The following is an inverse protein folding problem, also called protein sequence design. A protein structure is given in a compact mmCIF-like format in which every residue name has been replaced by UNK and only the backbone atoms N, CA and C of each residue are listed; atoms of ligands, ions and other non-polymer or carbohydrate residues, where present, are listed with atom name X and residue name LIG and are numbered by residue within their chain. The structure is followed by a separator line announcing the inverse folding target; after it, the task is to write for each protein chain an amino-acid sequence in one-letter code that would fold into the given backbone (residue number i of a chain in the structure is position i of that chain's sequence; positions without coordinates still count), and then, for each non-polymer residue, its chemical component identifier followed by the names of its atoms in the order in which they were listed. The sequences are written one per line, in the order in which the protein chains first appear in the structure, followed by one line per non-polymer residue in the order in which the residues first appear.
data_IF_204723846457
#
_entry.id   IF_204723846457
#
_cell.length_a   1.000
_cell.length_b   1.000
_cell.length_c   1.000
_cell.angle_alpha   90.00
_cell.angle_beta   90.00
_cell.angle_gamma   90.00
#
_symmetry.space_group_name_H-M   'P 1'
#
loop_
_entity.id
_entity.type
_entity.pdbx_description
1 polymer ?
#
# COMPACT_ATOMS: atom_id res chain seq x y z
N UNK A 1 -4.69 2.28 -22.68
CA UNK A 1 -3.78 0.92 -22.14
C UNK A 1 -3.63 1.25 -20.70
N UNK A 2 -4.01 0.19 -20.08
CA UNK A 2 -3.19 0.34 -18.63
C UNK A 2 -2.17 1.05 -18.71
N UNK A 3 -2.30 1.73 -17.47
CA UNK A 3 -0.83 2.73 -17.10
C UNK A 3 -0.23 1.67 -16.39
N UNK A 4 1.20 1.39 -16.58
CA UNK A 4 2.48 0.98 -15.91
C UNK A 4 2.43 1.31 -13.96
N UNK A 5 2.49 0.74 -13.58
CA UNK A 5 2.74 0.63 -11.93
C UNK A 5 4.13 0.39 -11.26
N UNK A 6 5.21 1.15 -10.84
CA UNK A 6 6.16 0.97 -10.05
C UNK A 6 5.75 1.18 -8.52
N UNK A 7 5.77 0.94 -7.86
CA UNK A 7 5.37 0.59 -6.22
C UNK A 7 6.27 0.74 -5.42
N UNK A 8 6.98 1.15 -4.11
CA UNK A 8 8.02 0.99 -3.50
C UNK A 8 7.92 1.54 -2.19
N UNK A 9 8.61 0.35 -1.58
CA UNK A 9 7.45 0.42 0.06
C UNK A 9 8.65 0.20 0.92
N UNK A 10 9.32 1.53 1.67
CA UNK A 10 9.89 2.02 2.08
C UNK A 10 10.38 0.93 3.37
N UNK A 11 9.22 0.37 4.01
CA UNK A 11 9.14 -0.70 4.77
C UNK A 11 9.47 0.53 6.15
N UNK A 12 10.04 -0.22 7.40
CA UNK A 12 10.22 0.66 8.84
C UNK A 12 11.92 0.83 8.38
N UNK A 13 12.06 2.39 7.62
CA UNK A 13 13.02 2.73 7.45
C UNK A 13 13.10 4.23 7.24
N UNK A 14 14.20 4.64 7.30
CA UNK A 14 14.39 6.15 7.27
C UNK A 14 13.88 6.66 8.91
N UNK A 15 14.89 7.85 8.71
CA UNK A 15 14.60 9.10 9.65
C UNK A 15 13.78 10.54 8.45
N UNK A 16 13.42 11.31 9.09
CA UNK A 16 13.24 12.83 8.85
C UNK A 16 13.85 13.26 7.52
N UNK A 17 15.33 13.26 8.03
CA UNK A 17 16.36 13.82 6.53
C UNK A 17 16.57 12.66 5.88
N UNK A 18 16.68 11.37 6.10
CA UNK A 18 17.06 10.55 5.15
C UNK A 18 15.78 10.07 4.12
N UNK A 19 15.04 10.52 4.61
CA UNK A 19 13.21 10.28 3.76
C UNK A 19 13.23 11.68 2.61
N UNK A 20 13.49 12.66 3.33
CA UNK A 20 13.52 13.98 2.30
C UNK A 20 14.74 13.82 1.34
N UNK A 21 15.92 13.47 1.85
CA UNK A 21 16.97 13.38 0.90
C UNK A 21 16.50 12.55 0.09
N UNK A 22 16.10 11.08 0.09
CA UNK A 22 15.54 9.79 -0.50
C UNK A 22 14.85 10.69 -1.52
N UNK A 23 13.72 11.39 -1.09
CA UNK A 23 12.62 11.73 -1.97
C UNK A 23 13.25 12.63 -2.77
N UNK A 24 14.29 13.42 -2.38
CA UNK A 24 14.99 14.79 -3.35
C UNK A 24 15.98 14.12 -4.43
N UNK A 25 16.69 13.13 -4.27
CA UNK A 25 17.79 12.18 -5.13
C UNK A 25 16.55 11.19 -5.98
N UNK A 26 15.23 10.77 -5.67
CA UNK A 26 14.27 10.26 -6.58
C UNK A 26 13.81 10.69 -7.59
N UNK A 27 13.32 12.30 -7.08
CA UNK A 27 12.29 13.17 -7.96
C UNK A 27 13.40 13.98 -8.80
N UNK A 28 14.54 14.34 -8.54
CA UNK A 28 15.59 14.55 -9.51
C UNK A 28 15.86 13.64 -10.62
N UNK A 29 16.10 12.26 -9.90
CA UNK A 29 15.88 11.21 -11.54
C UNK A 29 15.22 10.78 -12.46
N UNK A 30 13.66 11.11 -11.26
CA UNK A 30 12.61 11.41 -12.68
C UNK A 30 12.53 12.34 -13.55
N UNK A 31 12.85 13.72 -13.04
CA UNK A 31 12.71 14.73 -14.17
C UNK A 31 14.00 14.74 -15.32
N UNK A 32 15.05 13.94 -15.02
CA UNK A 32 15.97 13.83 -16.15
C UNK A 32 15.75 12.61 -16.46
N UNK A 33 14.24 11.51 -16.45
CA UNK A 33 14.06 10.59 -17.48
C UNK A 33 12.83 10.95 -18.09
N UNK A 34 11.81 11.79 -18.30
CA UNK A 34 11.01 12.42 -18.32
C UNK A 34 9.89 11.43 -18.77
N UNK A 35 9.83 10.10 -17.68
CA UNK A 35 9.16 8.70 -18.28
C UNK A 35 7.19 9.46 -17.17
N UNK A 36 6.48 10.08 -18.37
CA UNK A 36 5.24 10.14 -17.45
C UNK A 36 4.15 8.99 -17.45
N UNK A 37 4.43 8.21 -18.59
CA UNK A 37 3.78 6.68 -18.57
C UNK A 37 3.46 6.08 -17.85
N UNK A 38 4.43 6.06 -16.86
CA UNK A 38 4.58 4.33 -15.56
C UNK A 38 3.97 5.64 -14.48
N UNK A 39 3.08 4.80 -13.75
CA UNK A 39 2.86 5.98 -12.44
C UNK A 39 3.41 4.81 -11.23
N UNK A 40 4.53 6.04 -10.86
CA UNK A 40 5.40 5.86 -9.37
C UNK A 40 4.77 6.09 -7.80
N UNK A 41 4.88 4.67 -6.89
CA UNK A 41 3.94 5.10 -5.50
C UNK A 41 4.81 4.88 -4.58
N UNK A 42 5.48 5.58 -4.10
CA UNK A 42 6.42 5.58 -3.02
C UNK A 42 5.67 5.03 -1.17
N UNK A 43 5.18 4.42 -0.75
CA UNK A 43 4.58 4.17 0.34
C UNK A 43 5.79 4.14 1.52
N UNK A 44 5.39 5.51 2.12
CA UNK A 44 6.19 6.29 2.95
C UNK A 44 5.33 5.91 4.61
N UNK A 45 6.66 5.33 5.46
CA UNK A 45 6.13 5.69 7.07
C UNK A 45 5.20 6.63 7.50
N UNK A 46 3.97 6.89 8.60
CA UNK A 46 3.46 7.76 9.18
C UNK A 46 3.78 8.99 8.99
N UNK A 47 5.51 9.05 10.25
CA UNK A 47 5.96 10.25 10.39
C UNK A 47 6.37 10.70 9.26
N UNK A 48 6.37 10.57 7.90
CA UNK A 48 7.02 11.11 7.19
C UNK A 48 6.33 11.27 5.89
N UNK A 49 4.60 11.12 5.77
CA UNK A 49 4.04 10.66 4.94
C UNK A 49 3.63 12.53 4.66
N UNK A 50 3.21 13.53 5.56
CA UNK A 50 3.25 14.65 4.36
C UNK A 50 4.06 15.37 4.33
N UNK A 51 5.63 15.23 4.97
CA UNK A 51 6.64 15.96 4.15
C UNK A 51 6.89 15.69 2.97
N UNK A 52 6.86 14.19 2.77
CA UNK A 52 7.32 13.16 1.53
C UNK A 52 6.13 13.80 0.78
N UNK A 53 4.61 13.48 1.06
CA UNK A 53 3.68 14.27 0.00
C UNK A 53 3.96 15.58 -0.74
N UNK A 54 4.02 16.51 0.25
CA UNK A 54 4.21 17.68 -0.37
C UNK A 54 5.78 18.10 -0.75
N UNK A 55 6.65 17.18 -1.07
CA UNK A 55 7.59 17.40 -1.93
C UNK A 55 7.41 16.81 -3.53
N UNK A 56 6.34 15.84 -3.43
CA UNK A 56 6.23 15.33 -4.32
C UNK A 56 4.83 16.15 -5.31
N UNK A 57 4.61 16.89 -4.82
CA UNK A 57 3.15 17.63 -5.09
C UNK A 57 3.39 18.47 -6.10
N UNK A 58 2.81 18.23 -6.85
CA UNK A 58 2.45 18.74 -8.49
C UNK A 58 3.74 18.17 -9.76
N UNK A 59 4.43 17.22 -9.06
CA UNK A 59 5.11 16.29 -10.02
C UNK A 59 4.42 15.26 -10.54
N UNK A 60 4.63 15.22 -11.77
CA UNK A 60 3.40 14.27 -12.93
C UNK A 60 3.56 12.96 -12.94
N UNK A 61 2.85 12.16 -12.67
CA UNK A 61 2.51 10.81 -12.19
C UNK A 61 3.84 9.93 -10.97
N UNK A 62 4.27 11.12 -9.94
CA UNK A 62 4.70 10.34 -8.70
C UNK A 62 3.61 10.37 -7.90
N UNK A 63 3.29 9.73 -6.99
CA UNK A 63 2.00 9.53 -5.61
C UNK A 63 2.69 9.10 -4.32
N UNK A 64 2.22 9.53 -3.40
CA UNK A 64 2.96 8.85 -2.07
C UNK A 64 1.84 7.74 -1.54
N UNK A 65 2.10 6.84 -1.14
CA UNK A 65 1.44 6.19 -0.02
C UNK A 65 1.72 5.56 0.96
N UNK A 66 0.25 5.67 2.19
CA UNK A 66 0.75 5.06 3.23
C UNK A 66 0.76 3.56 3.36
N UNK A 67 1.22 3.33 4.23
CA UNK A 67 1.82 1.93 4.10
C UNK A 67 0.87 0.66 5.20
N UNK A 68 0.05 1.38 5.55
CA UNK A 68 -1.37 1.07 6.70
C UNK A 68 -2.15 1.76 7.02
N UNK A 69 -3.28 1.28 7.41
CA UNK A 69 -4.50 2.13 8.04
C UNK A 69 -4.91 1.49 9.45
N UNK A 70 -5.61 1.87 10.09
CA UNK A 70 -7.00 1.50 11.35
C UNK A 70 -7.78 0.86 10.16
N UNK A 71 -8.73 -0.42 11.20
CA UNK A 71 -9.61 -1.41 10.45
C UNK A 71 -10.65 -0.46 10.98
N UNK A 72 -10.62 0.77 11.85
CA UNK A 72 -11.98 1.70 12.21
C UNK A 72 -11.65 3.07 11.48
N UNK A 73 -12.95 3.82 11.70
CA UNK A 73 -12.99 5.08 10.91
C UNK A 73 -12.31 5.84 11.95
N UNK A 74 -12.96 6.19 13.12
CA UNK A 74 -12.56 6.93 14.10
C UNK A 74 -13.15 6.27 15.34
N UNK A 75 -12.50 7.00 16.55
CA UNK A 75 -12.82 6.61 17.92
C UNK A 75 -11.23 6.73 19.26
N UNK A 76 -11.94 5.76 20.09
CA UNK A 76 -10.53 5.41 20.85
C UNK A 76 -10.09 4.27 20.44
N UNK A 77 -9.06 4.65 19.68
CA UNK A 77 -7.90 3.62 19.54
C UNK A 77 -6.85 4.23 19.37
N UNK A 78 -6.44 4.62 20.23
CA UNK A 78 -5.03 5.43 20.76
C UNK A 78 -3.78 5.17 19.82
N UNK A 79 -2.89 5.85 19.28
CA UNK A 79 -1.62 5.37 18.33
C UNK A 79 -2.29 4.77 16.79
N UNK A 80 -3.43 4.61 16.57
CA UNK A 80 -4.09 4.27 14.90
C UNK A 80 -4.10 5.09 13.94
N UNK A 81 -3.97 5.17 12.76
CA UNK A 81 -4.05 6.00 11.94
C UNK A 81 -5.42 6.04 10.92
N UNK A 82 -6.26 6.62 11.00
CA UNK A 82 -8.07 6.14 10.31
C UNK A 82 -7.75 6.85 9.01
N UNK A 83 -8.59 6.52 7.84
CA UNK A 83 -8.24 6.83 6.16
C UNK A 83 -8.71 7.95 6.60
N UNK A 84 -9.90 8.42 7.45
CA UNK A 84 -9.94 10.16 6.90
C UNK A 84 -8.76 11.17 7.54
N UNK A 85 -8.08 10.65 8.73
CA UNK A 85 -6.87 11.27 8.24
C UNK A 85 -5.81 11.36 6.99
N UNK A 86 -5.49 9.87 6.83
CA UNK A 86 -4.95 9.71 5.52
C UNK A 86 -5.79 11.04 4.04
N UNK A 87 -6.91 10.90 4.05
CA UNK A 87 -7.70 11.64 3.22
C UNK A 87 -7.07 13.64 3.46
N UNK A 88 -7.19 13.73 4.61
CA UNK A 88 -6.92 15.41 4.91
C UNK A 88 -5.35 15.49 5.00
N UNK A 89 -4.86 14.75 4.79
CA UNK A 89 -3.65 15.34 4.40
C UNK A 89 -3.60 14.87 2.56
N UNK A 90 -4.31 14.43 1.95
CA UNK A 90 -4.88 14.21 0.35
C UNK A 90 -3.60 12.79 -0.01
N UNK A 91 -3.25 12.00 0.95
CA UNK A 91 -2.70 10.79 0.75
C UNK A 91 -3.74 9.80 -0.85
N UNK A 92 -3.57 9.35 -1.77
CA UNK A 92 -4.17 8.94 -2.61
C UNK A 92 -4.09 7.55 -2.82
N UNK A 93 -3.35 7.36 -2.05
CA UNK A 93 -3.32 5.15 -1.69
C UNK A 93 -2.89 4.77 -0.69
N UNK A 94 -2.57 3.82 -0.41
CA UNK A 94 -2.41 3.12 1.15
C UNK A 94 -2.21 0.95 0.70
N UNK A 95 -1.09 0.95 1.48
CA UNK A 95 -1.10 -0.62 0.96
C UNK A 95 -1.93 -1.11 2.17
N UNK A 96 -2.76 -2.28 2.04
CA UNK A 96 -3.49 -3.29 2.92
C UNK A 96 -2.95 -4.79 2.75
N UNK A 97 -2.86 -5.28 3.75
CA UNK A 97 -2.85 -6.83 3.66
C UNK A 97 -1.18 -6.85 3.36
N UNK A 98 -0.49 -6.46 3.35
CA UNK A 98 1.49 -6.80 3.24
C UNK A 98 1.67 -8.32 4.26
N UNK A 99 2.36 -8.51 3.84
CA UNK A 99 2.41 -10.41 4.37
C UNK A 99 3.42 -9.97 5.45
N UNK A 100 4.26 -8.75 6.15
CA UNK A 100 4.74 -8.60 7.50
C UNK A 100 3.74 -8.50 8.13
N UNK A 101 2.43 -7.84 8.12
CA UNK A 101 1.59 -7.49 8.74
C UNK A 101 0.54 -8.78 9.30
N UNK A 102 0.46 -9.26 8.14
CA UNK A 102 -0.75 -10.98 8.65
C UNK A 102 0.54 -11.74 9.11
N UNK A 103 1.74 -11.72 8.89
CA UNK A 103 2.28 -13.03 9.69
C UNK A 103 2.74 -11.93 10.91
N UNK A 104 3.56 -11.27 11.43
CA UNK A 104 3.75 -10.12 12.34
C UNK A 104 2.67 -9.82 13.80
N UNK A 105 1.83 -9.38 12.66
CA UNK A 105 0.50 -8.41 13.47
C UNK A 105 -0.58 -9.18 13.85
N UNK A 106 -0.92 -10.44 13.48
CA UNK A 106 -2.07 -11.11 13.20
C UNK A 106 -3.08 -10.47 12.33
N UNK A 107 -2.78 -9.78 11.27
CA UNK A 107 -3.56 -8.88 10.44
C UNK A 107 -4.84 -9.89 9.47
N UNK A 108 -5.67 -10.02 9.52
CA UNK A 108 -6.78 -11.12 9.01
C UNK A 108 -7.26 -10.96 7.50
N UNK A 109 -7.97 -11.49 7.17
CA UNK A 109 -8.66 -10.84 5.80
C UNK A 109 -9.82 -10.22 5.79
N UNK A 110 -10.56 -10.43 7.03
CA UNK A 110 -11.33 -9.94 7.39
C UNK A 110 -10.94 -8.46 8.22
N UNK A 111 -9.71 -8.49 8.72
CA UNK A 111 -9.60 -6.78 8.62
C UNK A 111 -8.77 -5.51 7.57
N UNK A 112 -8.72 -6.95 6.63
CA UNK A 112 -8.17 -6.43 5.70
C UNK A 112 -9.00 -5.74 4.74
N UNK A 113 -10.11 -6.72 4.56
CA UNK A 113 -11.31 -6.31 4.11
C UNK A 113 -12.02 -4.85 4.30
N UNK A 114 -12.04 -5.09 5.84
CA UNK A 114 -12.65 -3.61 6.27
C UNK A 114 -11.87 -2.15 6.02
N UNK A 115 -10.79 -2.81 6.39
CA UNK A 115 -9.42 -1.56 5.50
C UNK A 115 -9.68 -1.08 4.26
N UNK A 116 -10.02 -1.98 3.38
CA UNK A 116 -10.45 -1.74 2.00
C UNK A 116 -11.64 -0.83 1.55
N UNK A 117 -12.39 -1.21 2.39
CA UNK A 117 -13.79 -0.95 2.25
C UNK A 117 -14.00 0.74 3.05
N UNK A 118 -13.04 1.49 4.17
CA UNK A 118 -12.64 2.71 4.30
C UNK A 118 -12.20 3.71 3.46
N UNK A 119 -10.75 2.72 2.88
CA UNK A 119 -9.97 3.52 1.81
C UNK A 119 -11.17 3.73 0.89
N UNK A 120 -12.16 3.06 0.27
CA UNK A 120 -12.87 3.82 -0.91
C UNK A 120 -13.84 4.38 -0.28
N UNK A 121 -14.53 4.40 0.87
CA UNK A 121 -15.39 5.50 1.35
C UNK A 121 -14.12 6.66 1.50
N UNK A 122 -13.51 6.85 1.73
CA UNK A 122 -12.71 8.24 1.55
C UNK A 122 -11.94 8.71 -0.02
N UNK A 123 -12.25 8.09 -0.65
CA UNK A 123 -11.75 7.87 -1.85
C UNK A 123 -10.09 7.45 -2.43
N UNK A 124 -10.08 6.66 -1.57
CA UNK A 124 -8.33 6.50 -1.21
C UNK A 124 -8.22 5.39 -2.00
N UNK A 125 -7.19 5.05 -3.40
CA UNK A 125 -7.17 3.69 -3.69
C UNK A 125 -6.40 2.43 -3.05
N UNK A 126 -7.17 1.33 -2.15
CA UNK A 126 -6.16 0.38 -2.22
C UNK A 126 -5.35 -0.03 -2.19
N UNK A 127 -4.31 -0.72 -1.95
CA UNK A 127 -2.89 -1.70 -2.67
C UNK A 127 -2.81 -2.54 -1.94
N UNK A 128 -3.64 -3.82 -2.16
CA UNK A 128 -4.33 -4.70 -1.88
C UNK A 128 -3.01 -6.13 -2.01
N UNK A 129 -2.62 -6.50 -0.80
CA UNK A 129 -1.16 -7.12 -1.22
C UNK A 129 -2.10 -8.64 -0.69
N UNK A 130 -1.73 -9.62 -1.94
CA UNK A 130 -1.92 -10.62 -1.54
C UNK A 130 -0.84 -11.59 -1.77
N UNK A 131 -0.63 -13.32 -1.39
CA UNK A 131 0.37 -13.82 -1.72
C UNK A 131 0.61 -15.02 -0.65
N UNK A 132 1.24 -15.95 -1.41
CA UNK A 132 1.97 -16.86 -0.46
C UNK A 132 3.16 -16.95 0.56
N UNK A 133 2.69 -17.93 1.59
CA UNK A 133 4.73 -17.51 2.49
C UNK A 133 5.16 -18.75 1.55
N UNK A 134 6.43 -19.01 2.01
CA UNK A 134 7.08 -19.90 1.14
C UNK A 134 6.87 -21.19 1.36
N UNK A 135 6.61 -21.67 2.87
CA UNK A 135 6.25 -23.63 3.06
C UNK A 135 4.65 -23.88 1.91
N UNK A 136 4.05 -22.45 2.03
CA UNK A 136 2.65 -22.82 1.38
C UNK A 136 2.60 -23.40 0.17
N UNK A 137 3.57 -22.67 -0.76
CA UNK A 137 4.46 -22.36 -2.21
C UNK A 137 4.96 -24.04 -2.39
N UNK A 138 6.17 -24.09 -1.24
CA UNK A 138 6.53 -25.65 -1.41
C UNK A 138 5.91 -26.77 -0.62
N UNK A 139 4.80 -26.53 -0.33
CA UNK A 139 3.20 -28.10 -0.46
C UNK A 139 2.74 -27.59 -1.61
N UNK A 140 2.73 -26.91 -2.84
CA UNK A 140 1.98 -26.41 -3.56
C UNK A 140 0.52 -26.50 -3.18
N UNK A 141 0.45 -25.54 -2.54
CA UNK A 141 -0.91 -25.25 -1.76
C UNK A 141 -1.74 -23.73 -2.36
N UNK A 142 -0.26 -23.07 -3.07
CA UNK A 142 -0.33 -21.59 -3.05
C UNK A 142 -1.56 -21.38 -3.91
N UNK A 143 -1.76 -21.74 -5.15
CA UNK A 143 -3.69 -21.15 -5.46
C UNK A 143 -4.66 -21.20 -5.28
N UNK A 144 -4.73 -22.38 -3.77
CA UNK A 144 -6.07 -22.02 -2.88
C UNK A 144 -5.83 -21.40 -1.86
N UNK A 145 -4.10 -21.32 -1.30
CA UNK A 145 -4.39 -19.69 -0.51
C UNK A 145 -4.35 -18.77 -0.87
N UNK A 146 -4.27 -18.10 -2.11
CA UNK A 146 -4.12 -17.03 -2.64
C UNK A 146 -5.71 -16.92 -2.99
N UNK A 147 -6.36 -17.88 -3.64
CA UNK A 147 -7.76 -17.81 -3.76
C UNK A 147 -8.71 -17.49 -2.45
N UNK A 148 -8.34 -18.20 -1.45
CA UNK A 148 -9.09 -17.44 -0.49
C UNK A 148 -8.67 -16.34 0.07
N UNK A 149 -7.84 -15.68 0.14
CA UNK A 149 -7.62 -14.59 0.28
C UNK A 149 -8.13 -13.37 -0.83
N UNK A 150 -8.36 -13.77 -1.82
CA UNK A 150 -9.35 -13.16 -2.45
C UNK A 150 -10.39 -13.50 -2.55
N UNK A 151 -10.95 -14.42 -1.90
CA UNK A 151 -12.71 -14.50 -1.64
C UNK A 151 -13.23 -13.83 -0.21
N UNK A 152 -11.98 -14.19 0.67
CA UNK A 152 -12.28 -13.55 2.14
C UNK A 152 -12.32 -11.85 1.94
N UNK A 153 -11.30 -10.94 1.25
CA UNK A 153 -11.14 -10.03 0.90
C UNK A 153 -12.26 -9.20 -0.23
N UNK A 154 -11.36 -9.14 -0.99
CA UNK A 154 -11.76 -7.99 -2.69
C UNK A 154 -13.16 -8.23 -3.05
N UNK A 155 -12.88 -9.93 -3.60
CA UNK A 155 -14.39 -10.62 -4.13
C UNK A 155 -15.94 -10.30 -3.48
N UNK A 156 -15.50 -9.73 -2.59
CA UNK A 156 -16.75 -9.52 -1.29
C UNK A 156 -17.15 -7.82 -2.26
N UNK A 157 -16.23 -7.23 -2.75
CA UNK A 157 -16.62 -5.60 -3.05
C UNK A 157 -17.75 -5.99 -4.18
N UNK A 158 -18.51 -4.96 -4.25
CA UNK A 158 -19.21 -4.35 -5.54
C UNK A 158 -18.49 -4.32 -6.38
N UNK A 159 -19.10 -4.79 -8.19
CA UNK A 159 -18.30 -4.50 -8.98
C UNK A 159 -17.97 -2.88 -9.43
N UNK A 160 -18.53 -1.79 -9.28
CA UNK A 160 -18.20 -0.78 -8.79
C UNK A 160 -16.94 -0.07 -8.22
N UNK A 161 -16.63 -0.88 -7.12
CA UNK A 161 -15.73 -0.32 -6.40
C UNK A 161 -14.28 -1.24 -6.34
N UNK A 162 -14.76 -2.35 -7.32
CA UNK A 162 -13.64 -3.27 -7.85
C UNK A 162 -12.59 -2.16 -8.73
N UNK A 163 -12.96 -1.64 -9.52
CA UNK A 163 -12.72 -0.45 -10.35
C UNK A 163 -11.36 0.35 -9.80
N UNK A 164 -11.80 0.66 -8.38
CA UNK A 164 -10.72 1.31 -7.55
C UNK A 164 -9.45 0.29 -6.89
N UNK A 165 -8.94 -0.44 -7.22
CA UNK A 165 -8.51 -1.52 -6.83
C UNK A 165 -7.04 -1.53 -7.36
N UNK A 166 -6.01 -1.51 -6.67
CA UNK A 166 -4.50 -2.60 -7.44
C UNK A 166 -4.05 -3.48 -6.36
N UNK A 167 -4.44 -4.93 -7.95
CA UNK A 167 -4.03 -6.02 -6.24
C UNK A 167 -2.17 -6.00 -6.97
N UNK A 168 -1.48 -6.45 -5.69
CA UNK A 168 -0.15 -6.76 -5.54
C UNK A 168 0.09 -8.20 -4.88
N UNK A 169 0.07 -8.84 -6.12
CA UNK A 169 0.63 -9.82 -5.81
C UNK A 169 1.94 -10.26 -5.67
N UNK A 170 2.29 -10.73 -4.37
CA UNK A 170 3.69 -10.96 -4.27
C UNK A 170 3.95 -13.09 -3.92
N UNK A 171 4.68 -13.29 -4.48
CA UNK A 171 5.26 -14.65 -4.36
C UNK A 171 6.42 -14.77 -3.50
N UNK A 172 6.08 -16.00 -2.31
CA UNK A 172 6.41 -15.87 -1.42
C UNK A 172 8.15 -16.60 -1.46
N UNK A 173 8.78 -15.97 -2.69
CA UNK A 173 10.13 -15.87 -2.70
C UNK A 173 11.05 -15.18 -2.02
N UNK A 174 10.66 -13.98 -1.15
CA UNK A 174 11.52 -13.35 -0.21
C UNK A 174 11.46 -13.34 0.99
N UNK A 175 12.57 -14.49 0.84
CA UNK A 175 12.93 -14.18 2.37
C UNK A 175 13.51 -13.24 2.67
N UNK A 176 12.99 -12.61 3.67
CA UNK A 176 13.49 -11.44 4.28
C UNK A 176 15.10 -11.53 4.89
N UNK A 177 15.92 -10.43 3.26
CA UNK A 177 17.53 -10.90 3.90
C UNK A 177 17.74 -9.82 4.64
N UNK A 178 17.70 -9.93 6.11
CA UNK A 178 18.51 -9.29 7.78
C UNK A 178 19.36 -8.22 7.11
#
# INVERSE_FOLDING_TARGET
MPKKIVAANWKMNNDEYSSKKLTFDFLKSISESNNTKVLKILSVPFPFLNSVSKMCEGVESVFVSAQNLSSYSEGAYTGEVSAKMLSSISIPFSLVGHSERRELFGETDNVVFSKICLLLENNITPIFCCGEPIHVRNNNTHLTYVEEQLNLSVFKLKSSQFKNLIINLVHGLVDHVK
#
